data_IF_207525536708
#
_entry.id   IF_207525536708
#
_cell.length_a   1.000
_cell.length_b   1.000
_cell.length_c   1.000
_cell.angle_alpha   90.00
_cell.angle_beta   90.00
_cell.angle_gamma   90.00
#
_symmetry.space_group_name_H-M   'P 1'
#
loop_
_entity.id
_entity.type
_entity.pdbx_description
1 polymer ?
#
# COMPACT_ATOMS: atom_id res chain seq x y z
N UNK A 1 23.97 29.42 -30.95
CA UNK A 1 24.62 30.86 -30.55
C UNK A 1 23.39 31.48 -29.96
N UNK A 2 24.30 31.78 -28.31
CA UNK A 2 25.65 31.92 -27.91
C UNK A 2 25.28 30.58 -26.37
N UNK A 3 26.45 30.03 -25.85
CA UNK A 3 27.33 30.08 -24.74
C UNK A 3 28.25 29.17 -24.71
N UNK A 4 29.53 29.30 -25.18
CA UNK A 4 30.21 28.43 -24.53
C UNK A 4 31.70 29.28 -24.68
N UNK A 5 31.71 30.43 -23.43
CA UNK A 5 32.80 30.76 -23.26
C UNK A 5 32.96 31.01 -22.04
N UNK A 6 33.36 30.13 -20.89
CA UNK A 6 33.72 30.30 -19.77
C UNK A 6 34.46 29.20 -19.63
N UNK A 7 35.77 29.42 -19.51
CA UNK A 7 36.65 27.69 -19.35
C UNK A 7 37.70 28.67 -18.24
N UNK A 8 37.04 27.87 -17.19
CA UNK A 8 38.04 27.75 -15.63
C UNK A 8 38.09 25.94 -15.14
N UNK A 9 37.73 25.26 -16.91
CA UNK A 9 38.33 24.05 -16.08
C UNK A 9 37.50 23.26 -15.48
N UNK A 10 36.35 23.90 -14.51
CA UNK A 10 35.79 23.50 -13.72
C UNK A 10 34.27 23.20 -13.56
N UNK A 11 33.26 21.99 -13.44
CA UNK A 11 32.29 21.58 -13.82
C UNK A 11 31.23 22.41 -13.04
N UNK A 12 31.62 23.18 -11.89
CA UNK A 12 31.17 24.24 -10.93
C UNK A 12 29.82 25.29 -11.72
N UNK A 13 30.71 25.84 -12.67
CA UNK A 13 30.29 27.05 -13.20
C UNK A 13 29.18 26.34 -14.30
N UNK A 14 29.16 25.60 -14.71
CA UNK A 14 28.00 25.09 -15.67
C UNK A 14 26.87 24.74 -15.15
N UNK A 15 25.42 25.85 -16.17
CA UNK A 15 24.21 25.72 -15.16
C UNK A 15 23.59 24.37 -15.32
N UNK A 16 22.96 23.71 -15.09
CA UNK A 16 22.13 22.25 -15.41
C UNK A 16 20.95 22.42 -15.38
N UNK A 17 20.17 22.35 -16.35
CA UNK A 17 18.73 22.74 -16.59
C UNK A 17 17.78 21.68 -15.15
N UNK A 18 17.11 22.34 -14.55
CA UNK A 18 16.34 21.29 -13.97
C UNK A 18 15.20 20.15 -14.09
N UNK A 19 14.66 20.24 -15.33
CA UNK A 19 13.87 18.89 -16.09
C UNK A 19 14.61 17.79 -16.91
N UNK A 20 14.43 16.61 -16.16
CA UNK A 20 15.26 15.84 -17.27
C UNK A 20 15.12 16.00 -19.08
N UNK A 21 14.40 16.15 -19.24
CA UNK A 21 14.06 16.26 -20.52
C UNK A 21 14.76 16.79 -21.65
N UNK A 22 15.54 18.29 -20.54
CA UNK A 22 16.32 19.18 -21.19
C UNK A 22 17.71 18.74 -20.72
N UNK A 23 17.87 17.90 -20.19
CA UNK A 23 19.15 17.26 -19.71
C UNK A 23 19.52 16.16 -21.08
N UNK A 24 18.67 15.55 -21.42
CA UNK A 24 18.96 14.72 -22.59
C UNK A 24 19.98 15.54 -23.80
N UNK A 25 21.52 14.62 -23.98
CA UNK A 25 21.65 15.64 -24.91
C UNK A 25 21.96 14.54 -26.54
N UNK A 26 21.81 15.08 -27.84
CA UNK A 26 22.21 14.43 -28.89
C UNK A 26 20.70 13.79 -29.42
N UNK A 27 19.40 14.16 -28.84
CA UNK A 27 18.74 12.71 -28.97
C UNK A 27 17.84 13.55 -29.11
N UNK A 28 17.58 14.86 -30.34
CA UNK A 28 16.27 15.79 -30.52
C UNK A 28 15.08 15.75 -30.97
N UNK A 29 15.27 14.11 -31.76
CA UNK A 29 13.94 13.94 -32.52
C UNK A 29 13.34 12.63 -31.07
N UNK A 30 13.85 12.08 -30.72
CA UNK A 30 13.90 11.33 -29.31
C UNK A 30 12.71 12.17 -28.05
N UNK A 31 13.53 12.99 -27.74
CA UNK A 31 12.94 14.36 -27.14
C UNK A 31 11.53 14.90 -27.32
N UNK A 32 11.06 15.19 -28.73
CA UNK A 32 9.88 15.41 -29.71
C UNK A 32 8.90 14.86 -29.45
N UNK A 33 9.30 13.17 -29.57
CA UNK A 33 8.51 12.56 -29.70
C UNK A 33 7.83 11.75 -28.10
N UNK A 34 9.05 12.36 -27.17
CA UNK A 34 8.56 12.18 -26.18
C UNK A 34 7.92 12.86 -25.69
N UNK A 35 8.33 14.38 -26.25
CA UNK A 35 7.33 15.39 -25.33
C UNK A 35 5.77 15.18 -25.72
N UNK A 36 5.88 15.07 -27.36
CA UNK A 36 4.31 14.56 -27.86
C UNK A 36 3.25 13.80 -27.32
N UNK A 37 4.18 12.68 -26.81
CA UNK A 37 3.66 11.47 -26.13
C UNK A 37 3.00 11.49 -24.74
N UNK A 38 3.81 12.31 -23.98
CA UNK A 38 3.48 12.68 -22.79
C UNK A 38 2.18 13.23 -22.82
N UNK A 39 1.84 14.18 -23.65
CA UNK A 39 0.78 15.27 -23.35
C UNK A 39 -0.56 14.46 -24.14
N UNK A 40 -0.18 13.48 -25.22
CA UNK A 40 -1.22 12.49 -25.67
C UNK A 40 -1.37 11.53 -25.03
N UNK A 41 -0.28 10.94 -24.05
CA UNK A 41 -0.60 10.14 -23.36
C UNK A 41 -0.80 8.38 -24.36
N UNK A 42 1.00 8.63 -25.47
CA UNK A 42 0.73 7.48 -26.25
C UNK A 42 1.82 6.55 -25.64
N UNK A 43 1.76 5.20 -26.06
CA UNK A 43 3.06 4.27 -25.49
C UNK A 43 3.74 4.90 -26.41
N UNK A 44 5.80 4.62 -26.16
CA UNK A 44 6.17 4.71 -27.24
C UNK A 44 7.23 3.57 -26.85
N UNK A 45 7.83 3.06 -27.87
CA UNK A 45 8.95 1.98 -27.73
C UNK A 45 10.06 2.56 -27.99
N UNK A 46 11.42 2.95 -27.52
CA UNK A 46 12.67 3.18 -27.28
C UNK A 46 13.42 1.58 -27.48
N UNK A 47 13.97 2.27 -29.03
CA UNK A 47 15.36 0.75 -29.29
C UNK A 47 16.43 1.47 -29.53
N UNK A 48 17.38 0.99 -29.32
CA UNK A 48 18.93 1.53 -29.10
C UNK A 48 19.73 0.78 -28.37
N UNK A 49 21.37 0.75 -28.57
CA UNK A 49 22.20 -0.25 -27.92
C UNK A 49 21.93 0.24 -26.06
N UNK A 50 22.29 -0.80 -25.37
CA UNK A 50 22.81 -0.25 -24.01
C UNK A 50 23.52 0.95 -23.88
N UNK A 51 22.95 1.45 -22.94
CA UNK A 51 23.76 2.71 -22.24
C UNK A 51 23.42 4.38 -23.03
N UNK A 52 22.41 4.26 -23.52
CA UNK A 52 22.02 5.13 -24.55
C UNK A 52 20.78 6.27 -24.00
N UNK A 53 21.22 6.42 -22.68
CA UNK A 53 19.88 6.85 -22.27
C UNK A 53 18.53 6.75 -22.60
N UNK A 54 18.18 5.54 -22.80
CA UNK A 54 16.35 5.40 -22.73
C UNK A 54 15.78 5.31 -21.63
N UNK A 55 16.61 5.06 -20.33
CA UNK A 55 15.94 4.77 -19.14
C UNK A 55 15.66 6.53 -18.80
N UNK A 56 16.71 7.32 -19.12
CA UNK A 56 16.68 8.74 -18.73
C UNK A 56 15.37 9.73 -19.59
N UNK A 57 15.10 9.12 -21.31
CA UNK A 57 13.95 9.80 -21.27
C UNK A 57 12.67 9.14 -20.92
N UNK A 58 12.88 7.78 -20.42
CA UNK A 58 11.51 7.44 -19.97
C UNK A 58 10.95 8.09 -18.67
N UNK A 59 12.11 8.55 -17.90
CA UNK A 59 12.07 9.58 -16.51
C UNK A 59 11.64 10.54 -16.87
N UNK A 60 12.25 11.31 -17.97
CA UNK A 60 11.36 12.40 -18.54
C UNK A 60 10.38 12.27 -19.21
N UNK A 61 9.50 11.20 -19.45
CA UNK A 61 8.44 11.24 -19.76
C UNK A 61 7.79 11.28 -18.66
N UNK A 62 7.81 10.59 -17.62
CA UNK A 62 7.31 10.30 -16.56
C UNK A 62 6.78 11.85 -15.70
N UNK A 63 8.13 12.45 -15.85
CA UNK A 63 7.98 14.09 -15.20
C UNK A 63 6.91 14.90 -15.93
N UNK A 64 7.11 14.85 -17.01
CA UNK A 64 6.47 15.65 -18.07
C UNK A 64 4.74 15.05 -17.91
N UNK A 65 4.19 13.92 -17.06
CA UNK A 65 2.92 13.90 -17.65
C UNK A 65 2.00 14.67 -16.63
N UNK A 66 0.77 15.18 -17.05
CA UNK A 66 0.47 15.84 -16.79
C UNK A 66 -0.29 15.19 -14.57
N UNK A 67 -0.17 16.22 -13.85
CA UNK A 67 -0.17 15.87 -12.48
C UNK A 67 -1.77 15.64 -12.02
N UNK A 68 -2.47 14.33 -12.37
CA UNK A 68 -3.76 13.91 -12.32
C UNK A 68 -3.87 13.75 -10.37
N UNK A 69 -5.22 13.37 -10.48
CA UNK A 69 -5.35 13.35 -8.68
C UNK A 69 -4.72 11.43 -9.02
N UNK A 70 -3.66 11.06 -8.38
CA UNK A 70 -3.26 10.03 -8.06
C UNK A 70 -4.65 9.02 -7.07
N UNK A 71 -4.59 7.75 -7.35
CA UNK A 71 -5.71 6.95 -6.88
C UNK A 71 -4.61 6.05 -5.92
N UNK A 72 -5.29 5.58 -4.67
CA UNK A 72 -4.87 4.28 -4.13
C UNK A 72 -5.58 3.04 -4.36
N UNK A 73 -5.00 2.02 -4.19
CA UNK A 73 -5.44 0.67 -4.91
C UNK A 73 -5.52 -0.11 -3.79
N UNK A 74 -7.20 -0.42 -2.88
CA UNK A 74 -7.71 -1.41 -2.06
C UNK A 74 -7.77 -2.51 -2.37
N UNK A 75 -8.40 -3.70 -1.81
CA UNK A 75 -8.18 -4.93 -1.99
C UNK A 75 -9.38 -5.49 -0.89
N UNK A 76 -10.16 -5.88 -1.50
CA UNK A 76 -11.08 -6.41 0.29
C UNK A 76 -11.16 -7.72 -0.49
N UNK A 77 -11.10 -8.86 0.64
CA UNK A 77 -11.97 -9.71 0.64
C UNK A 77 -13.27 -10.17 0.06
N UNK A 78 -13.71 -11.29 -1.02
CA UNK A 78 -14.90 -11.29 -0.95
C UNK A 78 -15.62 -12.23 -0.19
N UNK A 79 -16.99 -12.51 0.24
CA UNK A 79 -17.50 -13.18 0.86
C UNK A 79 -18.03 -14.19 0.22
N UNK A 80 -18.42 -14.03 -0.96
CA UNK A 80 -18.98 -15.40 -2.05
C UNK A 80 -17.90 -15.64 -2.63
N UNK A 81 -16.62 -15.51 -2.93
CA UNK A 81 -16.15 -16.56 -3.71
C UNK A 81 -14.36 -15.91 -3.02
N UNK A 82 -13.56 -16.55 -2.34
CA UNK A 82 -12.40 -16.05 -1.57
C UNK A 82 -11.40 -16.49 -2.86
N UNK A 83 -11.28 -16.50 -4.06
CA UNK A 83 -10.69 -16.21 -5.61
C UNK A 83 -11.00 -15.16 -6.19
N UNK A 84 -12.04 -14.70 -5.68
CA UNK A 84 -12.01 -13.48 -7.07
C UNK A 84 -12.41 -12.15 -5.52
N UNK A 85 -11.21 -11.50 -5.40
CA UNK A 85 -11.02 -10.70 -4.28
C UNK A 85 -11.48 -9.18 -5.10
N UNK A 86 -12.29 -8.19 -4.45
CA UNK A 86 -12.89 -6.93 -4.83
C UNK A 86 -11.35 -5.77 -4.83
N UNK A 87 -11.86 -5.25 -5.95
CA UNK A 87 -10.72 -4.47 -6.09
C UNK A 87 -11.69 -2.64 -6.26
N UNK A 88 -10.78 -1.97 -5.49
CA UNK A 88 -11.36 -0.60 -4.77
C UNK A 88 -10.72 0.45 -5.29
N UNK A 89 -10.40 1.29 -6.25
CA UNK A 89 -9.62 2.62 -6.11
C UNK A 89 -10.68 3.87 -4.99
N UNK A 90 -9.37 4.57 -4.76
CA UNK A 90 -9.70 5.56 -3.84
C UNK A 90 -9.11 6.63 -3.87
N UNK A 91 -9.43 7.78 -3.75
CA UNK A 91 -8.36 9.07 -3.50
C UNK A 91 -6.69 8.55 -2.95
N UNK A 92 -5.73 9.48 -3.33
CA UNK A 92 -4.44 9.40 -3.03
C UNK A 92 -4.55 10.21 -1.49
N UNK A 93 -3.63 8.79 -0.38
CA UNK A 93 -3.84 9.10 1.01
C UNK A 93 -5.20 8.64 1.92
N UNK A 94 -6.16 8.08 1.29
CA UNK A 94 -7.43 7.77 1.79
C UNK A 94 -7.24 6.01 2.26
N UNK A 95 -6.67 6.00 1.25
CA UNK A 95 -6.27 3.88 1.61
C UNK A 95 -5.65 3.92 3.10
N UNK A 96 -4.81 4.34 2.84
CA UNK A 96 -4.29 4.13 4.79
C UNK A 96 -5.14 4.19 5.71
N UNK A 97 -6.18 5.74 5.55
CA UNK A 97 -7.09 5.77 6.87
C UNK A 97 -7.67 4.91 6.75
N UNK A 98 -8.65 4.27 5.17
CA UNK A 98 -9.36 3.05 5.20
C UNK A 98 -9.09 2.10 5.80
N UNK A 99 -8.08 1.39 5.73
CA UNK A 99 -7.20 0.14 6.21
C UNK A 99 -6.75 0.19 7.39
N UNK A 100 -6.88 1.41 8.14
CA UNK A 100 -6.46 1.29 9.71
C UNK A 100 -7.76 1.79 10.47
N UNK A 101 -8.89 1.81 9.42
CA UNK A 101 -10.04 2.05 10.45
C UNK A 101 -10.09 0.81 10.52
N UNK A 102 -10.65 -0.19 9.33
CA UNK A 102 -11.11 -1.22 9.55
C UNK A 102 -10.37 -2.55 10.18
N UNK A 103 -8.92 -1.86 10.34
CA UNK A 103 -8.08 -2.90 11.08
C UNK A 103 -8.56 -2.60 12.75
N UNK A 104 -8.57 -1.38 12.96
CA UNK A 104 -9.34 -1.12 14.21
C UNK A 104 -10.92 -1.65 14.32
N UNK A 105 -11.76 -1.27 14.16
CA UNK A 105 -12.78 -1.96 14.16
C UNK A 105 -12.63 -3.62 14.27
N UNK A 106 -11.93 -4.19 13.39
CA UNK A 106 -11.76 -5.82 13.80
C UNK A 106 -10.93 -6.42 15.32
N UNK A 107 -9.83 -5.05 15.67
CA UNK A 107 -9.45 -5.74 16.70
C UNK A 107 -10.15 -5.06 17.61
N UNK A 108 -11.09 -4.57 17.77
CA UNK A 108 -12.26 -4.48 19.47
C UNK A 108 -13.17 -5.25 19.07
N UNK A 109 -13.69 -5.70 17.97
CA UNK A 109 -14.03 -6.95 17.98
C UNK A 109 -14.12 -8.23 18.50
N UNK A 110 -13.07 -8.29 17.85
CA UNK A 110 -11.82 -9.50 18.47
C UNK A 110 -11.68 -9.75 19.82
N UNK A 111 -11.24 -8.38 20.45
CA UNK A 111 -11.03 -7.68 22.31
C UNK A 111 -11.96 -7.90 23.04
N UNK A 112 -13.30 -7.38 22.65
CA UNK A 112 -14.37 -7.43 23.09
C UNK A 112 -14.31 -9.05 23.17
N UNK A 113 -14.49 -9.94 22.67
CA UNK A 113 -14.80 -11.26 22.40
C UNK A 113 -13.75 -11.83 23.32
N UNK A 114 -12.42 -11.96 22.81
CA UNK A 114 -11.59 -12.34 23.87
C UNK A 114 -11.60 -12.05 25.37
N UNK A 115 -12.50 -10.56 25.73
CA UNK A 115 -12.26 -10.22 27.20
C UNK A 115 -13.87 -10.99 27.60
N UNK A 116 -14.60 -11.14 26.92
CA UNK A 116 -15.82 -11.89 27.18
C UNK A 116 -15.47 -13.76 27.81
N UNK A 117 -14.80 -14.16 26.87
CA UNK A 117 -14.71 -15.27 27.34
C UNK A 117 -13.37 -15.37 28.57
N UNK A 118 -12.28 -14.15 28.88
CA UNK A 118 -12.15 -14.42 29.93
C UNK A 118 -12.87 -13.96 31.10
N UNK A 119 -13.41 -13.22 31.02
CA UNK A 119 -14.52 -13.12 32.16
C UNK A 119 -15.31 -14.07 32.70
N UNK A 120 -15.68 -15.00 31.78
CA UNK A 120 -16.79 -16.31 31.90
C UNK A 120 -15.45 -17.31 31.99
N UNK A 121 -14.36 -17.50 32.09
CA UNK A 121 -13.78 -18.32 32.66
C UNK A 121 -12.72 -18.07 34.04
N UNK A 122 -12.94 -16.53 34.35
CA UNK A 122 -13.00 -16.10 35.87
C UNK A 122 -13.93 -16.63 36.24
N UNK A 123 -15.22 -16.30 35.80
CA UNK A 123 -16.58 -16.69 36.51
C UNK A 123 -16.53 -18.15 37.06
N UNK A 124 -16.19 -19.30 36.36
CA UNK A 124 -16.47 -20.43 36.27
C UNK A 124 -15.38 -21.21 36.73
N UNK A 125 -13.95 -19.97 37.53
CA UNK A 125 -12.80 -20.43 38.07
C UNK A 125 -13.61 -19.98 39.68
N UNK A 126 -13.87 -18.84 39.91
CA UNK A 126 -14.48 -18.61 40.81
C UNK A 126 -15.41 -18.91 41.74
N UNK A 127 -16.52 -19.54 40.91
CA UNK A 127 -17.67 -19.83 41.61
C UNK A 127 -17.00 -21.33 42.04
N UNK A 128 -16.55 -22.01 41.21
CA UNK A 128 -15.60 -23.53 41.96
C UNK A 128 -14.82 -23.43 43.03
N UNK A 129 -14.11 -22.22 43.00
CA UNK A 129 -13.41 -22.02 44.51
C UNK A 129 -14.30 -21.86 45.79
N UNK A 130 -15.49 -21.38 45.54
CA UNK A 130 -16.92 -20.78 46.50
C UNK A 130 -17.34 -22.38 47.13
N UNK A 131 -17.25 -22.97 46.28
CA UNK A 131 -17.98 -24.28 46.22
C UNK A 131 -16.72 -25.66 46.75
N UNK A 132 -15.69 -25.28 47.00
CA UNK A 132 -14.69 -26.48 47.03
C UNK A 132 -14.21 -27.45 45.81
N UNK A 133 -15.20 -27.35 44.86
CA UNK A 133 -14.90 -28.37 43.67
C UNK A 133 -13.80 -27.72 42.53
N UNK A 134 -12.92 -27.77 43.20
CA UNK A 134 -11.47 -27.62 42.61
C UNK A 134 -11.27 -28.32 41.12
N UNK A 135 -11.22 -29.66 41.31
CA UNK A 135 -11.07 -30.31 39.89
C UNK A 135 -12.52 -30.51 39.09
N UNK A 136 -13.52 -30.06 39.16
CA UNK A 136 -14.28 -29.70 38.63
C UNK A 136 -14.78 -28.74 37.77
N UNK A 137 -14.35 -27.83 38.36
CA UNK A 137 -13.83 -26.13 37.70
C UNK A 137 -13.08 -26.12 36.74
N UNK A 138 -12.15 -27.18 36.87
CA UNK A 138 -10.88 -27.09 36.14
C UNK A 138 -11.60 -27.90 34.46
N UNK A 139 -12.19 -29.12 35.10
CA UNK A 139 -12.43 -29.66 33.96
C UNK A 139 -13.95 -29.07 32.83
N UNK A 140 -14.49 -28.14 33.79
CA UNK A 140 -15.50 -27.14 33.18
C UNK A 140 -14.93 -26.17 32.24
N UNK A 141 -13.90 -25.42 32.64
CA UNK A 141 -13.48 -24.54 31.95
C UNK A 141 -12.25 -24.87 30.70
N UNK A 142 -11.62 -25.99 30.92
CA UNK A 142 -10.85 -26.25 29.86
C UNK A 142 -12.08 -27.04 28.77
N UNK A 143 -13.36 -27.57 28.75
CA UNK A 143 -14.36 -27.77 28.11
C UNK A 143 -15.06 -26.58 27.58
N UNK A 144 -15.04 -25.61 28.22
CA UNK A 144 -15.95 -24.22 27.57
C UNK A 144 -14.73 -24.09 26.59
N UNK A 145 -13.64 -24.04 27.07
CA UNK A 145 -12.53 -22.79 26.87
C UNK A 145 -12.04 -24.17 25.09
N UNK A 146 -12.21 -25.54 24.97
CA UNK A 146 -12.15 -25.89 23.82
C UNK A 146 -13.45 -25.81 22.84
N UNK A 147 -14.82 -25.51 23.83
CA UNK A 147 -15.38 -25.64 22.95
C UNK A 147 -15.92 -24.70 22.03
N UNK A 148 -15.97 -23.34 22.96
CA UNK A 148 -15.43 -22.05 21.62
C UNK A 148 -14.46 -21.63 21.49
N UNK A 149 -12.98 -22.51 21.40
CA UNK A 149 -12.13 -22.33 20.06
C UNK A 149 -12.62 -23.05 18.99
N UNK A 150 -13.31 -24.22 19.19
CA UNK A 150 -13.69 -24.94 17.91
C UNK A 150 -14.70 -24.40 16.83
N UNK A 151 -15.73 -23.30 17.94
CA UNK A 151 -16.99 -22.96 16.97
C UNK A 151 -16.29 -21.75 16.83
N UNK A 152 -15.30 -21.07 17.27
CA UNK A 152 -14.37 -19.75 16.15
C UNK A 152 -14.10 -20.61 14.70
N UNK A 153 -14.89 -20.03 13.97
CA UNK A 153 -13.75 -20.28 12.38
C UNK A 153 -12.46 -18.82 12.04
N UNK A 154 -11.51 -19.35 11.74
CA UNK A 154 -10.93 -18.29 11.44
C UNK A 154 -12.15 -17.10 10.80
N UNK A 155 -12.51 -16.23 11.23
CA UNK A 155 -13.20 -15.20 10.34
C UNK A 155 -11.83 -14.31 9.77
N UNK A 156 -11.93 -14.78 8.31
CA UNK A 156 -11.48 -13.83 7.41
C UNK A 156 -11.49 -12.46 8.22
N UNK A 157 -10.56 -11.67 8.18
CA UNK A 157 -10.90 -10.54 9.53
C UNK A 157 -11.04 -10.00 7.46
N UNK A 158 -12.33 -9.17 7.50
CA UNK A 158 -12.84 -8.11 6.12
C UNK A 158 -11.89 -6.87 6.42
N UNK A 159 -11.06 -6.95 6.25
CA UNK A 159 -10.19 -5.83 6.47
C UNK A 159 -8.98 -5.93 5.34
N UNK A 160 -9.83 -4.37 4.60
CA UNK A 160 -8.87 -4.58 3.20
C UNK A 160 -7.52 -4.46 3.11
N UNK A 161 -6.54 -5.10 2.24
CA UNK A 161 -5.43 -4.57 2.05
C UNK A 161 -5.17 -3.09 0.96
N UNK A 162 -4.39 -3.05 1.21
CA UNK A 162 -3.60 -1.67 0.23
C UNK A 162 -2.55 -2.25 -0.47
N UNK A 163 -2.88 -2.32 -1.53
CA UNK A 163 -2.04 -2.55 -2.75
C UNK A 163 -1.02 -1.26 -3.35
N UNK A 164 -1.20 -0.47 -3.27
CA UNK A 164 -0.89 0.86 -3.84
C UNK A 164 -1.07 2.02 -2.83
N UNK A 165 0.19 2.80 -2.24
CA UNK A 165 -0.63 3.71 -1.88
C UNK A 165 0.16 4.87 -2.37
N UNK A 166 -0.57 6.46 -2.72
CA UNK A 166 0.34 7.62 -3.12
C UNK A 166 0.45 8.15 -1.88
N UNK A 167 1.52 8.54 -1.26
CA UNK A 167 1.64 9.23 -0.25
C UNK A 167 1.73 10.67 -1.05
N UNK A 168 0.82 11.86 -0.47
CA UNK A 168 1.35 13.36 -0.76
C UNK A 168 2.13 14.20 -0.44
N UNK A 169 3.22 13.34 0.42
CA UNK A 169 4.03 13.97 0.77
C UNK A 169 5.65 13.41 0.52
N UNK A 170 5.35 13.47 -1.10
CA UNK A 170 7.11 13.02 -2.08
C UNK A 170 6.34 13.53 -3.26
#
# INVERSE_FOLDING_TARGET
MQDAEVDDGTSRVIHVPEGLIDQVIGQEHAVEVIRKASIQRRHVMMIGTPGTGKSMLAKAMAELLPKEEMQDILVYPNSEDSNEPIIRTVKSGRGKEIVTAHKAEARKKAQLRNTLIMILMLGIIGYSFITYQWLMGIIAAAFVFMALRYATPREEQMVPKLLVSHDKTT
#
